data_IF_402959319236
#
_entry.id   IF_402959319236
#
_cell.length_a   1.000
_cell.length_b   1.000
_cell.length_c   1.000
_cell.angle_alpha   90.00
_cell.angle_beta   90.00
_cell.angle_gamma   90.00
#
_symmetry.space_group_name_H-M   'P 1'
#
loop_
_entity.id
_entity.type
_entity.pdbx_description
1 polymer ?
#
# COMPACT_ATOMS: atom_id res chain seq x y z
N UNK A 1 -18.57 56.17 -1.35
CA UNK A 1 -19.02 56.27 -2.52
C UNK A 1 -18.79 54.61 -2.65
N UNK A 2 -20.04 53.37 -2.62
CA UNK A 2 -20.08 51.86 -3.21
C UNK A 2 -18.79 51.08 -2.67
N UNK A 3 -19.24 50.35 -1.76
CA UNK A 3 -20.25 49.58 -1.75
C UNK A 3 -20.57 48.08 -2.47
N UNK A 4 -19.75 47.08 -2.40
CA UNK A 4 -20.42 45.75 -3.10
C UNK A 4 -20.55 45.07 -1.75
N UNK A 5 -21.66 44.35 -1.01
CA UNK A 5 -21.57 43.13 -0.47
C UNK A 5 -22.86 42.10 -1.25
N UNK A 6 -22.01 40.91 -1.50
CA UNK A 6 -22.57 39.27 -1.74
C UNK A 6 -22.63 38.82 -0.52
N UNK A 7 -23.81 38.43 0.46
CA UNK A 7 -24.28 37.15 0.63
C UNK A 7 -25.00 36.09 -0.56
N UNK A 8 -24.46 35.22 0.04
CA UNK A 8 -24.66 33.76 0.03
C UNK A 8 -25.60 32.90 1.19
N UNK A 9 -26.66 32.46 1.15
CA UNK A 9 -26.83 31.63 2.53
C UNK A 9 -26.72 30.39 2.83
N UNK A 10 -27.08 30.12 3.55
CA UNK A 10 -26.88 28.86 4.86
C UNK A 10 -27.87 27.95 4.25
N UNK A 11 -26.92 26.83 3.50
CA UNK A 11 -27.50 25.32 4.01
C UNK A 11 -27.02 24.41 4.92
N UNK A 12 -27.48 24.05 5.79
CA UNK A 12 -27.62 23.06 6.94
C UNK A 12 -26.50 21.58 6.46
N UNK A 13 -26.14 21.01 7.65
CA UNK A 13 -24.87 20.09 7.17
C UNK A 13 -25.47 18.81 6.71
N UNK A 14 -24.38 18.18 6.19
CA UNK A 14 -24.02 16.86 5.57
C UNK A 14 -22.80 16.54 6.10
N UNK A 15 -22.56 15.35 6.81
CA UNK A 15 -21.65 15.14 7.67
C UNK A 15 -20.45 15.77 6.86
N UNK A 16 -18.89 15.56 7.87
CA UNK A 16 -17.87 14.56 7.57
C UNK A 16 -17.54 13.39 6.87
N UNK A 17 -16.77 13.67 5.41
CA UNK A 17 -16.18 12.12 4.63
C UNK A 17 -15.30 12.06 5.74
N UNK A 18 -15.72 10.82 6.67
CA UNK A 18 -14.91 9.70 6.88
C UNK A 18 -14.07 9.22 5.63
N UNK A 19 -12.63 9.58 5.85
CA UNK A 19 -11.63 9.44 5.32
C UNK A 19 -11.83 7.82 5.18
N UNK A 20 -12.73 7.06 4.37
CA UNK A 20 -12.79 5.36 3.89
C UNK A 20 -11.92 5.62 3.18
N UNK A 21 -11.03 4.92 3.83
CA UNK A 21 -9.57 4.52 3.14
C UNK A 21 -10.00 3.54 2.27
N UNK A 22 -9.87 4.22 0.91
CA UNK A 22 -10.41 2.87 -0.55
C UNK A 22 -8.68 2.12 -0.53
N UNK A 23 -8.58 1.60 0.23
CA UNK A 23 -7.76 0.13 -0.49
C UNK A 23 -8.12 0.04 -1.88
N UNK A 24 -7.16 0.56 -3.36
CA UNK A 24 -7.47 0.56 -4.55
C UNK A 24 -7.82 -0.74 -4.49
N UNK A 25 -9.03 -1.53 -5.09
CA UNK A 25 -9.14 -3.00 -5.03
C UNK A 25 -8.07 -3.60 -6.22
N UNK A 26 -7.46 -3.94 -5.55
CA UNK A 26 -5.99 -4.86 -6.58
C UNK A 26 -6.94 -5.45 -7.75
N UNK A 27 -6.51 -4.98 -9.38
CA UNK A 27 -7.21 -5.82 -10.23
C UNK A 27 -7.07 -7.38 -9.86
N UNK A 28 -7.68 -8.37 -10.42
CA UNK A 28 -7.54 -9.34 -9.87
C UNK A 28 -6.36 -10.04 -10.74
N UNK A 29 -5.17 -10.28 -9.54
CA UNK A 29 -3.63 -10.70 -10.23
C UNK A 29 -3.82 -11.94 -11.22
N UNK A 30 -2.82 -11.25 -12.03
CA UNK A 30 -2.45 -12.56 -13.15
C UNK A 30 -1.95 -13.62 -12.73
N UNK A 31 -1.65 -14.74 -12.88
CA UNK A 31 -1.13 -15.64 -12.43
C UNK A 31 0.61 -15.69 -13.04
N UNK A 32 0.66 -14.55 -13.59
CA UNK A 32 2.10 -14.01 -13.05
C UNK A 32 2.97 -13.29 -12.49
N UNK A 33 1.79 -12.31 -11.53
CA UNK A 33 2.53 -12.00 -10.76
C UNK A 33 2.59 -12.65 -9.72
N UNK A 34 2.52 -13.82 -9.25
CA UNK A 34 2.98 -14.84 -8.29
C UNK A 34 4.69 -15.17 -8.62
N UNK A 35 4.49 -15.64 -9.80
CA UNK A 35 6.00 -15.98 -9.85
C UNK A 35 6.93 -14.63 -9.68
N UNK A 36 6.76 -13.73 -10.27
CA UNK A 36 7.59 -12.24 -10.03
C UNK A 36 7.31 -11.98 -8.29
N UNK A 37 6.09 -12.10 -7.94
CA UNK A 37 6.35 -11.97 -6.59
C UNK A 37 7.51 -12.49 -5.73
N UNK A 38 6.93 -14.40 -6.07
CA UNK A 38 8.55 -15.40 -5.57
C UNK A 38 9.85 -15.01 -5.59
N UNK A 39 9.77 -14.62 -7.23
CA UNK A 39 11.55 -14.31 -7.54
C UNK A 39 11.55 -12.83 -6.05
N UNK A 40 10.63 -12.22 -6.46
CA UNK A 40 11.19 -10.84 -5.30
C UNK A 40 11.43 -10.91 -3.73
N UNK A 41 10.13 -11.93 -3.29
CA UNK A 41 10.87 -12.39 -1.98
C UNK A 41 12.38 -13.21 -2.05
N UNK A 42 12.55 -14.02 -3.30
CA UNK A 42 13.45 -14.57 -3.14
C UNK A 42 14.99 -13.51 -2.87
N UNK A 43 15.13 -12.97 -3.91
CA UNK A 43 16.10 -11.90 -3.90
C UNK A 43 16.02 -10.98 -2.61
N UNK A 44 15.14 -10.84 -2.08
CA UNK A 44 14.93 -10.00 -0.52
C UNK A 44 15.30 -11.01 0.68
N UNK A 45 14.96 -12.31 0.49
CA UNK A 45 16.09 -12.84 1.19
C UNK A 45 17.37 -13.41 1.11
N UNK A 46 18.09 -12.95 -0.32
CA UNK A 46 19.31 -12.95 -0.37
C UNK A 46 20.09 -11.46 -0.32
N UNK A 47 19.52 -10.92 -0.07
CA UNK A 47 19.57 -9.31 0.15
C UNK A 47 20.55 -9.26 1.69
N UNK A 48 22.12 -8.75 1.49
CA UNK A 48 22.60 -8.53 2.76
C UNK A 48 23.57 -7.41 2.17
N UNK A 49 24.07 -6.84 3.56
CA UNK A 49 24.32 -5.48 3.60
C UNK A 49 25.68 -5.45 3.04
N UNK A 50 26.74 -6.51 2.68
CA UNK A 50 27.69 -6.75 2.37
C UNK A 50 27.70 -6.81 0.86
N UNK A 51 26.38 -7.29 0.54
CA UNK A 51 26.40 -7.66 -0.88
C UNK A 51 25.97 -6.73 -1.70
N UNK A 52 25.66 -5.60 -1.26
CA UNK A 52 25.63 -4.25 -1.56
C UNK A 52 26.51 -3.64 -2.30
N UNK A 53 26.86 -3.35 -3.73
CA UNK A 53 28.12 -2.68 -4.25
C UNK A 53 28.39 -1.24 -3.72
N UNK A 54 29.47 -1.26 -3.23
CA UNK A 54 29.68 0.17 -2.34
C UNK A 54 29.65 1.70 -3.40
N UNK A 55 30.09 0.85 -4.94
CA UNK A 55 30.14 2.23 -5.86
C UNK A 55 28.71 2.55 -6.08
N UNK A 56 27.89 2.07 -5.81
CA UNK A 56 26.34 3.11 -6.30
C UNK A 56 26.10 3.80 -4.90
N UNK A 57 26.48 3.75 -3.77
CA UNK A 57 26.97 4.74 -2.95
C UNK A 57 27.61 5.96 -2.82
N UNK A 58 27.33 7.11 -2.90
CA UNK A 58 28.63 8.64 -2.54
C UNK A 58 28.60 8.79 -1.06
N UNK A 59 29.77 7.83 -0.93
CA UNK A 59 30.19 8.07 0.64
C UNK A 59 31.05 9.42 1.39
N UNK A 60 29.77 10.18 1.94
CA UNK A 60 30.71 11.53 2.48
C UNK A 60 31.01 11.36 3.54
N UNK A 61 32.25 11.97 4.16
CA UNK A 61 32.27 12.00 5.66
C UNK A 61 32.65 13.73 5.75
N UNK A 62 31.40 14.07 6.97
CA UNK A 62 31.85 15.12 7.81
C UNK A 62 32.22 15.45 8.86
N UNK A 63 32.85 15.68 9.60
CA UNK A 63 33.09 16.26 10.86
C UNK A 63 32.20 16.73 12.00
N UNK A 64 31.53 15.43 13.01
CA UNK A 64 30.69 16.31 13.98
C UNK A 64 31.00 17.58 14.45
N UNK A 65 30.49 18.48 14.15
CA UNK A 65 30.69 19.66 15.43
C UNK A 65 30.57 19.57 16.23
N UNK A 66 31.32 20.09 17.25
CA UNK A 66 31.15 19.91 19.07
C UNK A 66 29.82 20.11 19.76
N UNK A 67 29.78 19.53 20.64
CA UNK A 67 28.14 19.51 21.59
C UNK A 67 27.30 20.89 21.17
N UNK A 68 26.31 20.44 20.43
CA UNK A 68 25.37 21.03 20.17
C UNK A 68 25.28 20.79 18.00
N UNK A 69 24.03 20.52 18.24
CA UNK A 69 23.61 20.04 16.55
C UNK A 69 22.43 19.67 16.62
N UNK A 70 21.40 19.65 16.92
CA UNK A 70 19.88 19.36 16.01
C UNK A 70 19.92 18.32 15.56
N UNK A 71 19.38 17.07 16.15
CA UNK A 71 19.38 15.68 15.49
C UNK A 71 17.91 15.88 14.53
N UNK A 72 18.22 16.66 13.59
CA UNK A 72 17.19 17.04 12.59
C UNK A 72 16.22 15.43 11.85
N UNK A 73 15.00 16.01 12.41
CA UNK A 73 14.27 14.61 12.59
C UNK A 73 13.85 14.55 10.85
N UNK A 74 14.64 14.00 10.25
CA UNK A 74 14.04 13.61 8.92
C UNK A 74 15.20 12.37 8.75
N UNK A 75 14.13 10.94 8.70
CA UNK A 75 15.56 10.45 9.14
C UNK A 75 15.96 9.48 8.01
N UNK A 76 15.83 10.22 6.59
CA UNK A 76 16.66 9.74 5.48
C UNK A 76 16.45 10.55 4.36
N UNK A 77 15.76 11.49 4.33
CA UNK A 77 14.98 12.13 3.05
C UNK A 77 16.29 13.31 3.26
N UNK A 78 16.71 13.92 1.49
CA UNK A 78 17.52 15.27 1.63
C UNK A 78 16.43 16.09 1.60
N UNK A 79 16.66 17.28 1.98
CA UNK A 79 15.76 18.12 2.04
C UNK A 79 15.54 18.79 0.46
N UNK A 80 16.33 18.62 -0.75
CA UNK A 80 16.33 19.08 -1.66
C UNK A 80 16.99 18.22 -2.57
N UNK A 81 16.28 17.05 -2.85
CA UNK A 81 15.97 16.67 -4.36
C UNK A 81 15.71 14.78 -4.03
N UNK A 82 15.31 14.24 -4.53
CA UNK A 82 15.06 12.48 -4.73
C UNK A 82 15.81 11.78 -4.23
N UNK A 83 17.05 12.24 -3.33
CA UNK A 83 18.47 11.30 -2.32
C UNK A 83 18.15 10.86 -1.21
N UNK A 84 18.44 9.89 -1.08
CA UNK A 84 18.16 9.39 0.53
C UNK A 84 19.55 9.64 0.85
N UNK A 85 19.58 10.32 2.54
CA UNK A 85 20.96 10.15 3.33
C UNK A 85 21.11 9.62 4.28
N UNK A 86 21.58 8.70 4.52
CA UNK A 86 21.76 8.00 5.98
C UNK A 86 23.05 8.49 6.59
N UNK A 87 22.96 8.80 7.79
CA UNK A 87 23.76 9.44 8.85
C UNK A 87 24.24 8.02 9.79
N UNK A 88 25.49 7.97 10.19
CA UNK A 88 25.68 7.34 11.76
C UNK A 88 27.31 7.65 12.10
N UNK A 89 27.26 8.03 13.34
CA UNK A 89 27.79 9.10 13.98
C UNK A 89 28.39 7.85 15.40
N UNK A 90 27.54 7.01 15.19
CA UNK A 90 27.85 5.44 16.46
C UNK A 90 29.56 5.45 17.30
N UNK A 91 31.01 5.44 16.28
CA UNK A 91 31.93 4.56 16.85
C UNK A 91 32.96 6.21 16.04
N UNK A 92 33.63 6.42 16.95
CA UNK A 92 34.83 6.80 16.76
C UNK A 92 35.92 6.61 15.28
N UNK A 93 35.83 5.52 15.04
CA UNK A 93 36.36 4.56 13.70
C UNK A 93 35.88 4.90 12.66
N UNK A 94 36.15 5.51 11.46
CA UNK A 94 35.07 6.14 10.00
C UNK A 94 34.98 4.09 9.58
N UNK A 95 35.29 3.26 9.83
CA UNK A 95 35.13 2.21 9.26
C UNK A 95 33.89 1.25 9.68
N UNK A 96 33.83 1.49 11.23
CA UNK A 96 32.02 1.41 11.67
C UNK A 96 31.19 1.80 11.02
N UNK A 97 31.35 3.14 11.18
CA UNK A 97 30.31 4.10 10.79
C UNK A 97 29.70 3.92 9.26
N UNK A 98 30.78 4.07 8.54
CA UNK A 98 30.63 2.99 6.81
C UNK A 98 29.70 1.67 7.18
N UNK A 99 30.10 0.69 7.77
CA UNK A 99 29.71 -0.60 7.90
C UNK A 99 28.03 -0.24 8.28
N UNK A 100 27.72 0.87 9.31
CA UNK A 100 26.48 1.14 10.13
C UNK A 100 25.84 2.00 9.17
N UNK A 101 26.32 2.83 8.48
CA UNK A 101 25.01 2.97 7.04
C UNK A 101 24.70 1.78 6.06
N UNK A 102 25.20 1.13 5.73
CA UNK A 102 24.80 -0.32 4.91
C UNK A 102 24.10 -0.41 5.82
N UNK A 103 24.23 -1.26 6.78
CA UNK A 103 23.23 -2.14 7.62
C UNK A 103 21.94 -1.11 7.41
N UNK A 104 21.94 0.34 8.14
CA UNK A 104 20.84 1.10 7.76
C UNK A 104 19.85 1.07 6.78
N UNK A 105 20.92 1.10 5.78
CA UNK A 105 20.38 0.75 3.92
C UNK A 105 19.60 -0.52 3.90
N UNK A 106 20.49 -1.76 4.20
CA UNK A 106 19.87 -3.16 4.17
C UNK A 106 18.65 -2.85 4.94
N UNK A 107 18.44 -2.31 6.28
CA UNK A 107 17.19 -2.78 7.43
C UNK A 107 15.83 -1.87 6.49
N UNK A 108 16.12 -0.86 5.41
CA UNK A 108 15.26 0.40 4.82
C UNK A 108 14.79 -0.70 3.76
N UNK A 109 15.49 -1.18 2.82
CA UNK A 109 15.22 -1.90 1.52
C UNK A 109 14.16 -2.99 2.02
N UNK A 110 14.93 -3.82 3.22
CA UNK A 110 14.24 -4.85 3.99
C UNK A 110 12.55 -4.53 4.51
N UNK A 111 12.18 -3.35 5.18
CA UNK A 111 11.27 -2.69 5.78
C UNK A 111 10.54 -2.18 4.32
N UNK A 112 10.62 -1.26 3.15
CA UNK A 112 10.15 -0.89 1.87
C UNK A 112 9.71 -2.41 1.16
N UNK A 113 10.62 -3.84 1.04
CA UNK A 113 10.40 -4.69 0.30
C UNK A 113 9.50 -5.82 0.87
N UNK A 114 9.31 -5.57 2.59
CA UNK A 114 8.05 -6.54 2.83
C UNK A 114 6.34 -5.39 2.69
N UNK A 115 6.52 -4.32 2.41
CA UNK A 115 4.92 -3.20 2.40
C UNK A 115 5.40 -3.70 0.83
N UNK A 116 6.10 -3.49 -0.09
CA UNK A 116 5.86 -3.61 -1.58
C UNK A 116 5.75 -5.47 -1.94
N UNK A 117 6.31 -6.43 -1.48
CA UNK A 117 5.85 -7.50 -1.67
C UNK A 117 5.07 -8.29 -0.55
N UNK A 118 3.59 -8.41 -0.52
CA UNK A 118 3.00 -9.15 0.69
C UNK A 118 3.06 -10.18 0.47
N UNK A 119 3.20 -10.75 1.81
CA UNK A 119 3.53 -12.56 2.34
C UNK A 119 2.91 -13.29 1.52
N UNK A 120 2.88 -14.74 1.27
CA UNK A 120 2.27 -15.86 0.91
C UNK A 120 1.05 -15.74 1.67
N UNK A 121 0.00 -15.68 0.78
CA UNK A 121 -1.12 -15.81 1.67
C UNK A 121 -1.49 -17.33 2.06
N UNK A 122 -1.54 -17.57 3.64
CA UNK A 122 -1.71 -18.89 4.27
C UNK A 122 -2.63 -19.55 3.71
N UNK A 123 -2.40 -20.90 3.02
CA UNK A 123 -2.64 -22.22 2.69
C UNK A 123 -4.54 -22.08 3.02
N UNK A 124 -4.25 -21.53 4.32
CA UNK A 124 -5.85 -22.09 5.35
C UNK A 124 -6.50 -20.51 4.77
N UNK A 125 -5.96 -19.57 4.39
CA UNK A 125 -6.20 -18.22 3.86
C UNK A 125 -7.04 -17.95 2.48
N UNK A 126 -6.25 -18.88 1.56
CA UNK A 126 -6.29 -19.20 0.73
C UNK A 126 -7.94 -19.77 -0.11
N UNK A 127 -8.13 -21.06 1.41
CA UNK A 127 -9.20 -22.20 1.39
C UNK A 127 -10.37 -21.20 1.83
N UNK A 128 -9.74 -20.40 2.59
CA UNK A 128 -11.14 -19.62 3.38
C UNK A 128 -11.57 -18.21 2.35
N UNK A 129 -10.65 -17.81 1.20
CA UNK A 129 -11.22 -16.88 0.18
C UNK A 129 -12.00 -17.93 -0.65
N UNK A 130 -11.67 -18.74 -1.17
CA UNK A 130 -11.91 -19.70 -2.12
C UNK A 130 -13.49 -20.22 -1.67
N UNK A 131 -13.56 -20.68 0.04
CA UNK A 131 -15.05 -20.72 -0.04
C UNK A 131 -16.25 -19.32 0.16
N UNK A 132 -15.62 -18.54 0.56
CA UNK A 132 -16.15 -16.85 0.53
C UNK A 132 -16.72 -16.63 -0.95
N UNK A 133 -16.17 -17.12 -1.89
CA UNK A 133 -16.18 -16.61 -2.88
C UNK A 133 -17.01 -17.74 -3.93
N UNK A 134 -17.00 -18.82 -4.11
CA UNK A 134 -18.08 -19.81 -4.10
C UNK A 134 -19.21 -19.39 -3.02
N UNK A 135 -19.41 -18.92 -1.90
CA UNK A 135 -20.66 -19.08 -1.13
C UNK A 135 -21.34 -17.74 -1.69
N UNK A 136 -20.33 -16.73 -2.01
CA UNK A 136 -21.18 -15.26 -2.65
C UNK A 136 -21.85 -15.12 -4.17
N UNK A 137 -21.20 -16.18 -5.46
CA UNK A 137 -21.65 -16.66 -6.42
C UNK A 137 -22.70 -17.98 -6.09
N UNK A 138 -23.57 -18.39 -5.40
CA UNK A 138 -23.96 -18.75 -5.23
C UNK A 138 -25.12 -18.39 -4.48
N UNK A 139 -25.31 -17.26 -3.56
CA UNK A 139 -25.86 -16.53 -3.41
C UNK A 139 -26.47 -15.62 -4.39
N UNK A 140 -25.66 -14.74 -5.25
CA UNK A 140 -26.05 -14.43 -6.33
C UNK A 140 -26.70 -15.11 -7.39
N UNK A 141 -26.60 -16.57 -7.47
CA UNK A 141 -27.70 -16.95 -8.47
C UNK A 141 -29.05 -17.06 -7.56
N UNK A 142 -28.88 -17.96 -6.30
CA UNK A 142 -30.02 -17.80 -5.86
C UNK A 142 -30.75 -16.80 -5.66
N UNK A 143 -30.11 -15.35 -5.60
CA UNK A 143 -31.36 -13.90 -5.54
C UNK A 143 -31.41 -13.78 -6.96
N UNK A 144 -30.48 -14.02 -8.23
CA UNK A 144 -31.17 -14.13 -9.60
C UNK A 144 -32.20 -15.43 -10.01
N UNK A 145 -32.27 -16.25 -9.88
CA UNK A 145 -33.54 -17.15 -9.75
C UNK A 145 -34.63 -16.89 -9.01
N UNK A 146 -34.54 -15.93 -7.72
CA UNK A 146 -35.79 -15.25 -7.26
C UNK A 146 -36.51 -14.06 -7.57
N UNK A 147 -35.38 -13.35 -8.42
CA UNK A 147 -36.16 -12.18 -9.12
C UNK A 147 -36.66 -12.74 -10.29
N UNK A 148 -36.42 -13.42 -11.11
CA UNK A 148 -37.06 -13.88 -12.20
C UNK A 148 -37.58 -14.69 -11.97
N UNK A 149 -38.09 -16.11 -11.08
CA UNK A 149 -39.18 -16.61 -10.51
C UNK A 149 -40.40 -15.36 -10.28
N UNK A 150 -39.91 -14.59 -9.20
CA UNK A 150 -40.96 -13.34 -9.06
C UNK A 150 -41.84 -12.76 -10.35
N UNK A 151 -40.73 -12.37 -11.10
CA UNK A 151 -40.87 -11.67 -12.43
C UNK A 151 -42.16 -12.76 -13.22
N UNK A 152 -41.80 -13.75 -13.28
CA UNK A 152 -42.58 -14.34 -14.04
C UNK A 152 -43.58 -14.87 -14.10
N UNK A 153 -43.88 -15.45 -12.65
CA UNK A 153 -45.49 -15.66 -11.93
C UNK A 153 -46.37 -13.91 -12.47
N UNK A 154 -45.82 -12.98 -12.32
CA UNK A 154 -46.09 -11.78 -12.54
C UNK A 154 -47.23 -11.35 -14.20
N UNK A 155 -45.78 -12.08 -15.35
CA UNK A 155 -46.32 -12.21 -16.26
C UNK A 155 -47.62 -13.40 -17.15
N UNK A 156 -47.71 -14.78 -15.90
CA UNK A 156 -48.49 -15.88 -16.03
C UNK A 156 -49.97 -15.34 -15.77
N UNK A 157 -49.80 -14.21 -14.84
CA UNK A 157 -51.28 -13.74 -14.21
C UNK A 157 -52.25 -12.79 -15.54
N UNK A 158 -51.08 -12.24 -16.48
CA UNK A 158 -51.82 -11.13 -16.89
C UNK A 158 -52.06 -11.34 -17.99
N UNK A 159 -52.20 -13.26 -18.80
CA UNK A 159 -52.81 -13.55 -20.06
C UNK A 159 -54.00 -13.95 -20.24
N UNK A 160 -54.99 -13.78 -19.87
CA UNK A 160 -56.34 -14.72 -19.57
C UNK A 160 -57.41 -13.54 -20.14
N UNK A 161 -57.84 -13.52 -21.33
CA UNK A 161 -59.17 -12.89 -21.67
C UNK A 161 -58.50 -12.49 -23.20
N UNK A 162 -58.40 -13.22 -24.21
CA UNK A 162 -59.23 -13.17 -25.54
C UNK A 162 -59.67 -14.06 -26.16
N UNK A 163 -61.39 -14.11 -25.63
CA UNK A 163 -61.99 -15.09 -26.48
C UNK A 163 -62.90 -13.88 -27.05
#
# INVERSE_FOLDING_TARGET
>A
MLQYVSRTSAVRGIGYPSLVRCYPAGRPGGSSDEAELDSARKWLAKLDPETIPRGICDITFSRSSGPGGQNVNNRYHAAKGNDIVIQADESRKQTNNVNACFKKLNELIIEAGREAVPGETSPEQTKRVEMLQKAEAAGRRKMKEFQSKKKSARRSGSGRGDD
#
